data_IF_180496952129
#
_entry.id   IF_180496952129
#
_cell.length_a   1.000
_cell.length_b   1.000
_cell.length_c   1.000
_cell.angle_alpha   90.00
_cell.angle_beta   90.00
_cell.angle_gamma   90.00
#
_symmetry.space_group_name_H-M   'P 1'
#
loop_
_entity.id
_entity.type
_entity.pdbx_description
1 polymer ?
#
# COMPACT_ATOMS: atom_id res chain seq x y z
N UNK A 1 9.48 -24.04 2.41
CA UNK A 1 9.56 -25.21 3.10
C UNK A 1 8.72 -25.59 4.10
N UNK A 2 8.23 -24.53 5.55
CA UNK A 2 7.29 -25.25 6.35
C UNK A 2 6.14 -25.51 5.88
N UNK A 3 5.60 -24.15 5.13
CA UNK A 3 4.15 -23.59 4.88
C UNK A 3 3.44 -24.70 3.55
N UNK A 4 4.05 -25.16 3.03
CA UNK A 4 4.58 -26.06 1.48
C UNK A 4 4.59 -27.76 1.73
N UNK A 5 5.36 -27.71 3.17
CA UNK A 5 5.28 -28.61 3.53
C UNK A 5 3.74 -29.21 3.59
N UNK A 6 3.43 -28.47 4.58
CA UNK A 6 1.84 -28.28 5.03
C UNK A 6 0.72 -28.27 4.22
N UNK A 7 1.03 -28.24 3.11
CA UNK A 7 0.20 -27.90 1.78
C UNK A 7 -1.01 -26.43 2.28
N UNK A 8 -0.60 -25.68 3.07
CA UNK A 8 -1.10 -24.82 3.57
C UNK A 8 -0.26 -23.54 2.77
N UNK A 9 1.11 -22.97 2.13
CA UNK A 9 1.11 -22.33 1.49
C UNK A 9 1.29 -22.65 -0.09
N UNK A 10 0.57 -21.77 -0.59
CA UNK A 10 0.38 -22.28 -2.07
C UNK A 10 1.38 -21.18 -3.15
N UNK A 11 2.59 -21.01 -3.79
CA UNK A 11 3.18 -20.08 -4.37
C UNK A 11 2.69 -20.76 -6.19
N UNK A 12 2.97 -21.51 -6.20
CA UNK A 12 1.99 -22.48 -7.54
C UNK A 12 1.00 -21.83 -8.26
N UNK A 13 0.38 -22.04 -7.18
CA UNK A 13 -1.80 -21.82 -6.93
C UNK A 13 -1.12 -20.35 -7.48
N UNK A 14 -0.36 -19.18 -6.76
CA UNK A 14 -0.76 -17.92 -6.54
C UNK A 14 -0.05 -17.04 -8.03
N UNK A 15 1.40 -18.22 -8.80
CA UNK A 15 1.83 -17.78 -9.63
C UNK A 15 0.73 -17.83 -10.93
N UNK A 16 0.09 -18.90 -10.87
CA UNK A 16 -0.80 -19.17 -12.04
C UNK A 16 -1.65 -18.36 -12.05
N UNK A 17 -2.42 -17.86 -11.15
CA UNK A 17 -3.55 -16.56 -11.29
C UNK A 17 -2.79 -15.42 -11.01
N UNK A 18 -1.46 -14.45 -10.63
CA UNK A 18 -1.53 -13.31 -10.66
C UNK A 18 0.35 -13.06 -10.80
N UNK A 19 0.91 -14.11 -11.23
CA UNK A 19 2.38 -14.20 -11.74
C UNK A 19 3.12 -14.50 -10.30
N UNK A 20 4.39 -14.00 -10.40
CA UNK A 20 5.38 -14.04 -9.46
C UNK A 20 5.34 -13.03 -8.35
N UNK A 21 6.10 -13.36 -6.88
CA UNK A 21 5.19 -12.63 -5.53
C UNK A 21 3.79 -12.46 -5.12
N UNK A 22 3.67 -13.00 -5.33
CA UNK A 22 1.83 -13.62 -4.76
C UNK A 22 2.09 -14.91 -4.06
N UNK A 23 1.19 -15.21 -2.96
CA UNK A 23 1.28 -16.20 -2.04
C UNK A 23 -0.40 -16.32 -2.04
N UNK A 24 -0.14 -17.72 -2.22
CA UNK A 24 -2.12 -18.35 -1.42
C UNK A 24 -1.71 -19.00 -0.31
N UNK A 25 -2.12 -18.76 0.71
CA UNK A 25 -2.11 -19.35 2.41
C UNK A 25 -3.57 -19.68 2.48
N UNK A 26 -3.69 -20.90 3.02
CA UNK A 26 -4.59 -21.93 3.00
C UNK A 26 -5.29 -22.48 4.73
N UNK A 27 -6.33 -22.71 5.27
CA UNK A 27 -6.57 -23.58 6.44
C UNK A 27 -5.96 -22.79 7.52
N UNK A 28 -5.28 -23.83 8.59
CA UNK A 28 -4.87 -23.45 9.49
C UNK A 28 -4.09 -21.72 9.00
N UNK A 29 -3.17 -21.99 8.54
CA UNK A 29 -2.11 -20.75 8.08
C UNK A 29 -2.75 -19.40 7.98
N UNK A 30 -3.95 -19.55 6.80
CA UNK A 30 -4.15 -18.68 6.45
C UNK A 30 -5.23 -17.63 7.81
N UNK A 31 -5.58 -19.02 8.71
CA UNK A 31 -6.08 -18.59 10.08
C UNK A 31 -5.00 -18.11 11.13
N UNK A 32 -3.64 -18.18 10.91
CA UNK A 32 -2.88 -17.43 11.35
C UNK A 32 -2.80 -16.35 11.21
N UNK A 33 -2.53 -15.85 9.72
CA UNK A 33 -2.32 -14.50 9.28
C UNK A 33 -3.39 -13.53 10.18
N UNK A 34 -4.85 -14.27 9.67
CA UNK A 34 -5.58 -13.46 10.02
C UNK A 34 -5.76 -13.16 11.28
N UNK A 35 -5.38 -13.77 12.02
CA UNK A 35 -5.26 -14.11 13.62
C UNK A 35 -4.24 -12.74 14.33
N UNK A 36 -2.96 -12.65 13.41
CA UNK A 36 -1.81 -12.15 13.73
C UNK A 36 -2.81 -10.10 13.65
N UNK A 37 -3.06 -10.33 12.38
CA UNK A 37 -3.65 -8.57 12.29
C UNK A 37 -4.34 -8.59 13.03
N UNK A 38 -5.82 -9.03 13.13
CA UNK A 38 -6.48 -9.11 14.59
C UNK A 38 -6.12 -8.52 15.47
N UNK A 39 -5.19 -9.63 16.13
CA UNK A 39 -4.41 -9.39 17.32
C UNK A 39 -3.49 -7.76 17.53
N UNK A 40 -3.06 -7.44 16.11
CA UNK A 40 -2.17 -6.44 16.27
C UNK A 40 -3.07 -4.86 16.11
N UNK A 41 -4.34 -5.00 15.57
CA UNK A 41 -5.46 -3.94 15.61
C UNK A 41 -6.13 -3.98 16.65
N UNK A 42 -6.19 -5.02 17.45
CA UNK A 42 -6.80 -4.99 18.73
C UNK A 42 -5.99 -4.45 19.60
N UNK A 43 -4.89 -4.86 19.92
CA UNK A 43 -3.64 -3.77 20.46
C UNK A 43 -3.33 -2.46 20.14
N UNK A 44 -3.54 -1.93 19.15
CA UNK A 44 -3.50 -0.61 18.54
C UNK A 44 -4.78 0.19 19.53
N UNK A 45 -5.92 -0.48 19.01
CA UNK A 45 -6.93 -0.08 19.67
C UNK A 45 -7.17 0.58 21.22
N UNK A 46 -7.35 -1.29 21.68
CA UNK A 46 -7.43 -1.21 22.79
C UNK A 46 -7.12 -0.97 24.01
N UNK A 47 -5.17 -0.60 23.34
CA UNK A 47 -4.35 -0.67 24.47
C UNK A 47 -3.70 1.09 24.35
N UNK A 48 -3.30 0.92 23.35
CA UNK A 48 -2.71 2.17 22.30
C UNK A 48 -3.22 3.33 22.10
N UNK A 49 -4.73 3.30 21.81
CA UNK A 49 -5.19 4.78 21.88
C UNK A 49 -5.23 5.28 20.28
N UNK A 50 -5.39 4.39 19.93
CA UNK A 50 -5.16 4.33 18.44
C UNK A 50 -6.93 4.21 18.23
N UNK A 51 -7.39 5.25 17.03
CA UNK A 51 -9.09 5.43 16.62
C UNK A 51 -8.91 4.36 15.00
N UNK A 52 -9.50 3.06 15.07
CA UNK A 52 -9.64 2.38 14.21
C UNK A 52 -9.92 2.84 12.84
N UNK A 53 -9.91 2.84 11.58
CA UNK A 53 -10.58 3.44 10.78
C UNK A 53 -10.28 1.93 9.28
N UNK A 54 -11.35 2.02 8.38
CA UNK A 54 -11.25 1.26 7.05
C UNK A 54 -11.59 2.43 6.29
N UNK A 55 -10.06 2.65 5.77
CA UNK A 55 -10.38 3.75 4.39
C UNK A 55 -10.34 2.93 3.04
N UNK A 56 -10.69 3.61 2.22
CA UNK A 56 -10.41 3.18 0.74
C UNK A 56 -8.85 2.63 0.43
N UNK A 57 -8.71 1.48 -0.83
CA UNK A 57 -7.60 0.89 -1.52
C UNK A 57 -7.22 1.38 -2.59
N UNK A 58 -8.30 2.39 -2.87
CA UNK A 58 -7.81 2.35 -4.02
C UNK A 58 -8.27 4.76 -3.97
N UNK A 59 -6.73 5.01 -4.11
CA UNK A 59 -6.94 6.81 -4.19
C UNK A 59 -6.53 6.96 -5.55
N UNK A 60 -7.21 8.65 -5.42
CA UNK A 60 -6.30 9.47 -6.44
C UNK A 60 -5.17 10.06 -5.99
N UNK A 61 -4.78 10.35 -7.70
CA UNK A 61 -2.66 11.11 -7.29
C UNK A 61 -3.03 12.07 -6.29
N UNK A 62 -3.86 12.55 -5.86
CA UNK A 62 -3.55 13.96 -5.12
C UNK A 62 -2.92 13.33 -4.06
N UNK A 63 -3.72 12.14 -3.47
CA UNK A 63 -3.70 11.56 -2.15
C UNK A 63 -2.07 10.79 -2.16
N UNK A 64 -1.80 10.37 -2.63
CA UNK A 64 -0.09 10.08 -3.16
C UNK A 64 0.79 11.00 -3.15
N UNK A 65 -0.03 12.27 -3.86
CA UNK A 65 1.39 12.99 -4.04
C UNK A 65 1.30 14.10 -2.30
N UNK A 66 0.42 13.90 -1.81
CA UNK A 66 0.29 14.16 -0.41
C UNK A 66 0.84 13.71 0.73
N UNK A 67 1.36 11.97 0.45
CA UNK A 67 2.22 11.92 1.11
C UNK A 67 3.22 11.32 0.40
N UNK A 68 3.96 11.48 -0.74
CA UNK A 68 4.79 11.71 -1.42
C UNK A 68 5.85 10.47 -1.90
N UNK A 69 4.23 9.63 -2.70
CA UNK A 69 4.99 8.61 -3.61
C UNK A 69 4.98 9.44 -4.87
N UNK A 70 3.84 10.62 -5.29
CA UNK A 70 3.97 10.90 -6.31
C UNK A 70 5.14 12.62 -6.26
N UNK A 71 5.27 12.53 -7.31
CA UNK A 71 5.49 12.04 -8.65
C UNK A 71 6.90 11.37 -8.88
N UNK A 72 7.91 10.89 -7.50
CA UNK A 72 9.01 10.40 -7.72
C UNK A 72 9.09 8.77 -7.80
N UNK A 73 7.94 8.21 -7.29
CA UNK A 73 7.76 6.55 -6.77
C UNK A 73 6.57 6.18 -7.80
N UNK A 74 6.27 6.85 -8.93
CA UNK A 74 5.34 5.94 -9.99
C UNK A 74 5.20 4.87 -10.03
N UNK A 75 6.56 4.67 -10.32
CA UNK A 75 7.02 2.94 -10.83
C UNK A 75 6.83 1.91 -9.78
N UNK A 76 6.46 2.56 -8.66
CA UNK A 76 6.42 1.25 -7.23
C UNK A 76 5.28 1.45 -7.28
N UNK A 77 4.48 1.62 -7.95
CA UNK A 77 2.34 1.90 -7.51
C UNK A 77 1.73 1.07 -9.12
N UNK A 78 0.95 0.36 -8.59
CA UNK A 78 0.13 -0.19 -9.37
C UNK A 78 -1.38 1.14 -9.47
N UNK A 79 -1.27 1.05 -10.66
CA UNK A 79 -2.76 2.10 -11.01
C UNK A 79 -3.27 1.10 -11.66
N UNK A 80 -5.23 2.03 -12.07
CA UNK A 80 -6.14 1.07 -12.93
C UNK A 80 -5.61 2.24 -14.01
N UNK A 81 -6.21 1.45 -15.42
CA UNK A 81 -6.19 2.01 -16.61
C UNK A 81 -7.34 2.98 -16.24
N UNK A 82 -7.15 4.14 -16.58
CA UNK A 82 -8.38 5.07 -17.06
C UNK A 82 -9.04 4.82 -18.23
N UNK A 83 -9.21 3.23 -18.13
CA UNK A 83 -10.50 2.61 -19.39
C UNK A 83 -10.32 3.89 -20.80
N UNK A 84 -9.88 3.61 -21.47
CA UNK A 84 -9.79 4.27 -22.47
C UNK A 84 -10.95 3.45 -23.09
N UNK A 85 -11.60 4.28 -23.95
CA UNK A 85 -13.38 3.44 -24.35
C UNK A 85 -12.80 2.45 -25.11
N UNK A 86 -13.12 1.37 -25.60
CA UNK A 86 -13.41 -0.08 -26.11
C UNK A 86 -12.32 0.69 -27.85
N UNK A 87 -13.12 1.50 -28.28
CA UNK A 87 -13.03 2.22 -29.68
C UNK A 87 -11.79 2.34 -29.58
N UNK A 88 -10.60 3.24 -28.69
CA UNK A 88 -9.61 3.85 -28.78
C UNK A 88 -8.61 2.62 -28.74
N UNK A 89 -8.31 1.45 -28.12
CA UNK A 89 -7.79 0.68 -28.55
C UNK A 89 -8.28 -0.29 -29.97
N UNK A 90 -9.74 -0.30 -30.37
CA UNK A 90 -10.14 -0.96 -32.36
C UNK A 90 -9.69 0.07 -32.80
N UNK A 91 -9.11 1.41 -32.54
CA UNK A 91 -9.11 2.42 -33.78
C UNK A 91 -7.32 2.20 -33.70
N UNK A 92 -6.36 2.00 -32.57
CA UNK A 92 -5.25 1.65 -32.72
C UNK A 92 -4.54 0.70 -32.77
N UNK A 93 -5.71 -0.78 -32.62
CA UNK A 93 -5.46 -2.11 -33.66
C UNK A 93 -5.83 -1.66 -34.77
N UNK A 94 -6.85 -0.79 -35.64
CA UNK A 94 -7.11 -0.75 -36.92
C UNK A 94 -5.67 -0.16 -37.90
N UNK A 95 -5.39 0.88 -36.93
CA UNK A 95 -4.28 2.20 -37.52
C UNK A 95 -2.80 0.61 -37.89
N UNK A 96 -3.01 -0.06 -36.57
CA UNK A 96 -1.80 -0.63 -36.67
C UNK A 96 -1.83 -2.09 -37.71
N UNK A 97 -2.86 -2.45 -38.08
CA UNK A 97 -3.69 -3.59 -38.69
C UNK A 97 -3.29 -3.05 -40.31
N UNK A 98 -3.67 -1.64 -40.50
CA UNK A 98 -3.66 -0.57 -41.98
C UNK A 98 -2.77 -0.54 -42.06
N UNK A 99 -1.45 -0.59 -41.60
CA UNK A 99 -0.13 0.42 -41.93
C UNK A 99 -0.26 0.47 -43.56
N UNK A 100 -0.48 2.49 -43.57
CA UNK A 100 -0.63 2.72 -44.59
C UNK A 100 -1.26 2.77 -45.70
N UNK A 101 -2.70 2.50 -45.95
CA UNK A 101 -3.61 2.92 -46.49
C UNK A 101 -4.68 4.00 -46.43
N UNK A 102 -4.99 4.60 -47.63
CA UNK A 102 -6.31 5.44 -48.21
C UNK A 102 -7.65 4.38 -47.89
N UNK A 103 -8.49 4.65 -46.68
CA UNK A 103 -9.67 3.67 -46.58
C UNK A 103 -11.27 4.39 -47.28
N UNK A 104 -11.42 3.58 -48.26
CA UNK A 104 -12.35 4.01 -48.97
C UNK A 104 -13.56 3.11 -48.31
N UNK A 105 -14.66 3.77 -47.55
CA UNK A 105 -15.40 3.07 -46.62
C UNK A 105 -17.16 2.93 -47.75
N UNK A 106 -16.96 3.15 -48.66
CA UNK A 106 -17.95 2.27 -49.78
C UNK A 106 -18.45 1.60 -49.71
N UNK A 107 -17.95 0.74 -49.57
CA UNK A 107 -18.15 -1.15 -49.36
C UNK A 107 -18.32 -2.09 -48.49
N UNK A 108 -18.55 -1.40 -47.17
CA UNK A 108 -18.12 -2.57 -46.29
C UNK A 108 -19.37 -2.84 -45.48
N UNK A 109 -19.86 -3.70 -44.73
CA UNK A 109 -20.94 -3.89 -43.92
C UNK A 109 -21.18 -3.22 -42.22
N UNK A 110 -20.52 -2.00 -42.37
CA UNK A 110 -20.09 -1.53 -41.14
C UNK A 110 -21.03 -0.28 -40.88
N UNK A 111 -22.08 -0.29 -40.36
CA UNK A 111 -23.39 0.29 -40.29
C UNK A 111 -22.94 1.88 -40.22
N UNK A 112 -23.79 2.79 -41.33
CA UNK A 112 -23.51 4.02 -41.64
C UNK A 112 -23.66 4.87 -40.50
N UNK A 113 -24.15 4.28 -39.48
CA UNK A 113 -24.80 5.39 -38.17
C UNK A 113 -23.59 5.32 -36.95
N UNK A 114 -22.53 4.17 -36.88
CA UNK A 114 -21.25 3.96 -36.82
C UNK A 114 -20.52 4.94 -36.89
N UNK A 115 -19.73 4.82 -38.76
CA UNK A 115 -18.89 5.68 -38.47
C UNK A 115 -19.54 7.51 -38.74
N UNK A 116 -20.45 7.56 -39.18
CA UNK A 116 -21.24 8.95 -39.27
C UNK A 116 -21.36 9.43 -37.48
N UNK A 117 -21.23 8.71 -36.68
CA UNK A 117 -21.23 8.79 -34.73
C UNK A 117 -19.25 8.90 -34.31
N UNK A 118 -18.91 8.33 -35.07
CA UNK A 118 -17.23 8.43 -35.38
C UNK A 118 -16.71 9.40 -35.88
N UNK A 119 -17.08 10.17 -36.83
CA UNK A 119 -16.96 11.17 -37.68
C UNK A 119 -17.52 12.36 -36.88
N UNK A 120 -18.88 12.12 -36.05
CA UNK A 120 -19.37 13.49 -35.61
C UNK A 120 -18.40 13.84 -34.21
N UNK A 121 -17.76 12.77 -33.72
CA UNK A 121 -17.23 13.02 -32.56
C UNK A 121 -15.58 13.21 -32.74
N UNK A 122 -14.86 13.06 -33.57
CA UNK A 122 -13.98 13.54 -34.52
C UNK A 122 -14.57 14.76 -34.90
N UNK A 123 -15.06 14.97 -35.39
CA UNK A 123 -15.31 16.85 -35.87
C UNK A 123 -15.78 17.49 -34.76
N UNK A 124 -16.70 16.96 -33.24
CA UNK A 124 -16.74 17.65 -31.83
C UNK A 124 -15.85 18.08 -31.23
N UNK A 125 -14.67 17.22 -31.05
CA UNK A 125 -13.36 17.31 -30.27
C UNK A 125 -12.38 17.90 -30.64
N UNK A 126 -11.90 17.77 -32.55
CA UNK A 126 -11.04 18.62 -33.13
C UNK A 126 -11.37 20.11 -33.09
N UNK A 127 -10.09 20.65 -32.08
CA UNK A 127 -10.08 22.21 -31.81
C UNK A 127 -8.82 22.62 -32.93
N UNK A 128 -8.35 21.88 -34.05
CA UNK A 128 -7.65 22.41 -34.57
C UNK A 128 -6.77 21.30 -35.64
N UNK A 129 -7.06 21.71 -37.21
CA UNK A 129 -6.84 21.75 -38.41
C UNK A 129 -6.12 20.14 -38.75
N UNK A 130 -7.08 19.80 -39.80
CA UNK A 130 -6.29 18.65 -40.77
C UNK A 130 -6.08 19.38 -41.76
N UNK A 131 -4.08 19.55 -41.81
CA UNK A 131 -3.60 19.98 -43.20
C UNK A 131 -2.50 18.88 -43.68
N UNK A 132 -3.62 18.29 -44.96
CA UNK A 132 -2.61 16.95 -45.62
C UNK A 132 -1.68 18.25 -46.76
N UNK A 133 -0.33 17.70 -45.69
CA UNK A 133 0.71 18.47 -45.58
C UNK A 133 1.90 17.55 -44.66
N UNK A 134 2.58 16.70 -45.24
CA UNK A 134 3.85 16.03 -44.59
C UNK A 134 3.32 15.22 -43.47
N UNK A 135 4.47 14.23 -43.07
CA UNK A 135 4.61 13.31 -42.19
C UNK A 135 4.33 13.43 -41.10
N UNK A 136 3.68 12.77 -40.46
CA UNK A 136 3.76 12.85 -38.77
C UNK A 136 2.39 13.48 -38.82
N UNK A 137 1.26 13.53 -38.25
CA UNK A 137 0.13 13.87 -37.67
C UNK A 137 -0.10 12.69 -36.88
N UNK A 138 0.16 13.64 -35.18
CA UNK A 138 -0.43 13.03 -33.96
C UNK A 138 -2.02 13.52 -33.83
N UNK A 139 -2.75 12.56 -33.31
CA UNK A 139 -4.29 12.65 -33.07
C UNK A 139 -4.21 12.74 -31.36
N UNK A 140 -4.54 13.62 -30.81
CA UNK A 140 -4.33 13.58 -29.56
C UNK A 140 -6.44 13.87 -29.03
N UNK A 141 -6.66 12.76 -28.64
CA UNK A 141 -7.96 12.42 -28.26
C UNK A 141 -8.46 13.16 -26.69
N UNK A 142 -9.00 14.29 -26.51
CA UNK A 142 -9.57 14.57 -25.61
C UNK A 142 -10.91 14.05 -25.37
N UNK A 143 -11.06 12.87 -25.44
CA UNK A 143 -12.56 12.13 -24.93
C UNK A 143 -13.08 12.83 -23.63
N UNK A 144 -14.36 12.00 -23.24
CA UNK A 144 -14.73 12.51 -21.90
C UNK A 144 -14.17 12.45 -20.51
N UNK A 145 -12.81 11.51 -20.72
CA UNK A 145 -12.08 10.88 -19.30
C UNK A 145 -11.48 12.02 -19.33
N UNK A 146 -11.02 12.18 -17.99
CA UNK A 146 -10.30 13.46 -17.16
C UNK A 146 -9.12 13.23 -17.03
N UNK A 147 -8.43 11.96 -17.69
CA UNK A 147 -6.96 11.49 -17.54
C UNK A 147 -7.48 10.87 -16.02
N UNK A 148 -8.24 10.63 -15.15
CA UNK A 148 -7.81 10.31 -13.92
C UNK A 148 -7.71 8.30 -13.71
N UNK A 149 -6.35 8.34 -13.20
CA UNK A 149 -6.20 6.64 -12.69
C UNK A 149 -6.78 7.03 -11.18
N UNK A 150 -6.93 5.60 -10.32
CA UNK A 150 -6.59 5.27 -9.17
C UNK A 150 -5.78 4.60 -8.81
N UNK A 151 -5.02 5.02 -7.84
CA UNK A 151 -3.55 4.01 -7.62
C UNK A 151 -4.15 2.88 -6.29
N UNK A 152 -3.93 1.59 -6.43
CA UNK A 152 -3.30 1.08 -5.12
C UNK A 152 -3.03 1.28 -3.92
N UNK A 153 -3.25 1.43 -3.13
CA UNK A 153 -2.14 1.95 -1.65
C UNK A 153 -1.13 1.16 -1.24
N UNK A 154 0.36 1.49 -1.29
CA UNK A 154 1.06 1.25 -1.01
C UNK A 154 1.31 0.80 0.38
N UNK A 155 0.24 1.52 1.07
CA UNK A 155 0.20 1.21 2.86
C UNK A 155 -1.12 2.24 2.99
N UNK A 156 -1.27 2.22 4.50
CA UNK A 156 -2.50 2.59 4.70
C UNK A 156 -2.10 3.80 5.10
N UNK A 157 -1.23 4.18 5.06
CA UNK A 157 -0.61 5.70 5.44
C UNK A 157 -0.80 6.62 4.22
N UNK A 158 -1.09 6.59 3.41
CA UNK A 158 -1.63 7.11 1.98
C UNK A 158 -2.99 7.66 1.90
N UNK A 159 -3.56 6.61 2.82
CA UNK A 159 -5.41 7.05 2.49
C UNK A 159 -5.30 8.03 4.45
N UNK A 160 -4.67 7.10 5.57
CA UNK A 160 -5.00 7.61 6.92
C UNK A 160 -4.64 8.49 6.93
N UNK A 161 -3.45 9.60 6.61
CA UNK A 161 -2.68 10.80 6.67
C UNK A 161 -3.30 11.76 5.65
N UNK A 162 -3.98 11.43 4.76
CA UNK A 162 -5.02 12.00 3.85
C UNK A 162 -6.49 12.59 4.53
N UNK A 163 -6.80 11.69 5.69
CA UNK A 163 -7.84 12.13 6.18
C UNK A 163 -8.19 13.57 6.78
N UNK A 164 -6.71 14.32 7.29
CA UNK A 164 -6.51 15.73 7.43
C UNK A 164 -6.35 16.55 6.31
N UNK A 165 -5.83 16.01 5.03
CA UNK A 165 -5.73 17.09 3.89
C UNK A 165 -6.64 18.05 3.35
N UNK A 166 -6.13 19.29 3.90
CA UNK A 166 -6.65 20.99 3.02
C UNK A 166 -7.88 20.98 4.23
N UNK A 167 -7.33 20.85 5.61
CA UNK A 167 -8.24 21.19 6.50
C UNK A 167 -7.30 21.47 7.96
N UNK A 168 -8.15 22.70 8.43
CA UNK A 168 -7.73 23.54 9.27
C UNK A 168 -8.12 23.17 10.72
N UNK A 169 -7.14 22.11 11.35
CA UNK A 169 -7.65 21.70 12.81
C UNK A 169 -7.42 22.36 14.36
N UNK A 170 -8.38 22.53 14.91
CA UNK A 170 -8.21 23.29 16.19
C UNK A 170 -7.67 22.64 16.99
N UNK A 171 -7.19 23.54 17.76
CA UNK A 171 -6.08 23.17 19.39
C UNK A 171 -6.66 22.26 19.86
N UNK A 172 -7.93 21.98 20.22
CA UNK A 172 -8.84 20.92 20.60
C UNK A 172 -8.74 19.76 19.99
N UNK A 173 -8.57 19.75 18.93
CA UNK A 173 -8.42 18.56 18.11
C UNK A 173 -7.40 17.75 18.28
N UNK A 174 -6.24 18.67 18.40
CA UNK A 174 -4.67 18.54 18.45
C UNK A 174 -3.99 18.76 20.13
N UNK A 175 -5.22 18.58 21.08
CA UNK A 175 -4.99 18.70 22.13
C UNK A 175 -4.28 17.24 22.98
N UNK A 176 -4.54 16.15 22.24
CA UNK A 176 -3.33 15.14 22.40
C UNK A 176 -3.05 14.84 20.75
N UNK A 177 -1.79 14.12 20.58
CA UNK A 177 -1.88 13.44 19.35
C UNK A 177 -3.15 12.76 18.68
N UNK A 178 -3.85 13.24 17.36
CA UNK A 178 -4.64 12.33 16.63
C UNK A 178 -3.86 10.72 16.23
N UNK A 179 -4.46 9.65 16.40
CA UNK A 179 -4.02 8.49 15.95
C UNK A 179 -5.13 7.33 16.09
N UNK A 180 -4.47 7.04 14.08
CA UNK A 180 -5.07 6.65 13.48
C UNK A 180 -4.75 5.12 13.06
N UNK A 181 -5.32 3.58 12.97
CA UNK A 181 -4.84 2.70 12.45
C UNK A 181 -5.97 1.96 11.65
N UNK A 182 -5.30 1.14 10.57
CA UNK A 182 -5.97 0.32 9.83
C UNK A 182 -5.27 -1.13 9.35
N UNK A 183 -6.13 -2.33 9.55
CA UNK A 183 -5.48 -2.95 8.92
C UNK A 183 -6.22 -3.63 7.11
N UNK A 184 -4.83 -2.82 6.19
CA UNK A 184 -5.40 -3.32 5.09
C UNK A 184 -4.59 -4.11 4.15
N UNK A 185 -4.64 -4.73 2.87
CA UNK A 185 -3.57 -5.02 2.01
C UNK A 185 -3.40 -3.68 1.31
N UNK A 186 -2.00 -3.95 0.90
CA UNK A 186 -1.15 -2.92 0.48
C UNK A 186 -0.18 -3.61 -0.70
N UNK A 187 0.05 -2.73 -1.93
CA UNK A 187 0.17 -3.30 -3.23
C UNK A 187 1.20 -2.41 -3.36
N UNK A 188 3.00 -2.96 -4.16
CA UNK A 188 3.61 -2.49 -4.52
C UNK A 188 4.02 -3.07 -5.54
N UNK A 189 4.64 -2.60 -6.74
CA UNK A 189 5.10 -2.82 -8.09
C UNK A 189 6.56 -3.80 -7.91
N UNK A 190 7.39 -3.63 -6.40
CA UNK A 190 8.68 -3.65 -6.18
C UNK A 190 9.51 -3.62 -7.29
N UNK A 191 10.04 -2.59 -7.62
CA UNK A 191 10.77 -1.86 -9.25
C UNK A 191 12.07 -1.93 -8.58
N UNK A 192 13.02 -2.83 -9.69
CA UNK A 192 14.46 -2.56 -9.22
C UNK A 192 14.64 -3.32 -7.96
N UNK A 193 13.79 -4.16 -7.71
CA UNK A 193 13.93 -5.61 -6.79
C UNK A 193 14.37 -6.74 -7.59
N UNK A 194 15.14 -6.85 -8.47
CA UNK A 194 15.35 -7.75 -9.38
C UNK A 194 16.10 -9.01 -8.58
N UNK A 195 16.08 -9.89 -8.50
CA UNK A 195 16.75 -11.26 -7.73
C UNK A 195 16.91 -11.16 -6.36
N UNK A 196 15.80 -9.87 -5.57
CA UNK A 196 15.99 -9.83 -4.33
C UNK A 196 14.87 -10.25 -3.34
N UNK A 197 15.34 -11.44 -2.72
CA UNK A 197 13.69 -11.88 -2.01
C UNK A 197 13.01 -12.39 -2.67
N UNK A 198 13.55 -13.31 -3.86
CA UNK A 198 12.49 -13.95 -4.41
C UNK A 198 12.04 -15.43 -4.23
N UNK A 199 12.11 -15.84 -3.39
CA UNK A 199 10.93 -16.87 -2.65
C UNK A 199 11.04 -16.20 -1.26
N UNK A 200 9.93 -17.20 -0.67
CA UNK A 200 9.08 -16.68 0.72
C UNK A 200 8.02 -15.21 0.28
N UNK A 201 7.77 -14.67 1.63
CA UNK A 201 6.46 -14.02 1.96
C UNK A 201 7.32 -12.65 2.27
N UNK A 202 8.48 -12.72 2.09
CA UNK A 202 9.01 -11.14 2.81
C UNK A 202 8.98 -9.96 1.75
N UNK A 203 9.05 -9.90 0.36
CA UNK A 203 8.86 -9.50 -0.81
C UNK A 203 7.69 -9.72 -1.43
N UNK A 204 6.44 -9.23 -1.32
CA UNK A 204 5.44 -9.58 -2.02
C UNK A 204 4.74 -8.50 -3.00
N UNK A 205 4.26 -8.70 -3.97
CA UNK A 205 3.24 -7.66 -5.12
C UNK A 205 2.08 -7.02 -3.75
N UNK A 206 1.64 -8.06 -2.98
CA UNK A 206 0.34 -8.06 -2.27
C UNK A 206 0.95 -8.53 -0.79
N UNK A 207 0.75 -7.15 0.30
CA UNK A 207 0.68 -7.96 1.96
C UNK A 207 -0.03 -7.57 2.39
N UNK A 208 -0.42 -7.83 3.92
CA UNK A 208 -1.42 -7.22 4.62
C UNK A 208 -0.21 -6.24 5.89
N UNK A 209 -1.00 -5.18 6.20
CA UNK A 209 -0.07 -4.32 7.16
C UNK A 209 -1.24 -3.81 7.97
N UNK A 210 -0.67 -3.74 9.06
CA UNK A 210 -1.44 -2.78 10.10
C UNK A 210 -0.86 -1.71 10.50
N UNK A 211 -1.40 -0.27 9.74
CA UNK A 211 -0.89 1.01 9.75
C UNK A 211 -1.04 1.47 10.77
N UNK A 212 -0.22 2.30 11.63
CA UNK A 212 -0.68 3.44 12.97
C UNK A 212 -0.09 4.66 12.25
N UNK A 213 -0.79 5.39 12.43
CA UNK A 213 -0.77 6.91 12.03
C UNK A 213 -0.62 7.97 12.88
N UNK A 214 -0.29 9.01 12.88
CA UNK A 214 -0.38 10.23 14.17
C UNK A 214 0.02 11.66 13.10
N UNK A 215 -1.16 12.37 13.81
CA UNK A 215 -1.23 13.90 13.64
C UNK A 215 -0.95 14.80 14.36
N UNK A 216 0.05 15.26 14.39
CA UNK A 216 0.51 15.74 15.88
C UNK A 216 0.76 17.22 15.53
N UNK A 217 0.56 18.21 16.76
CA UNK A 217 1.67 19.83 17.15
C UNK A 217 2.80 19.15 16.80
N UNK A 218 3.91 20.92 16.39
CA UNK A 218 4.84 20.25 15.58
C UNK A 218 6.11 19.75 17.28
N UNK A 219 5.93 20.46 18.06
CA UNK A 219 6.50 20.25 19.49
C UNK A 219 5.84 18.66 20.31
N UNK A 220 5.36 18.19 20.08
CA UNK A 220 4.79 16.93 20.28
C UNK A 220 5.52 15.66 19.08
N UNK A 221 5.66 15.71 18.23
CA UNK A 221 6.10 14.52 17.48
C UNK A 221 7.10 13.75 17.52
N UNK A 222 8.49 14.64 18.34
CA UNK A 222 9.37 13.55 19.01
C UNK A 222 9.08 12.07 19.64
N UNK A 223 8.23 13.03 20.81
CA UNK A 223 7.87 12.11 21.93
C UNK A 223 6.69 11.22 21.08
N UNK A 224 6.02 11.33 20.41
CA UNK A 224 4.90 10.83 19.53
C UNK A 224 5.49 9.65 18.63
N UNK A 225 6.59 9.69 18.02
CA UNK A 225 7.58 8.96 17.08
C UNK A 225 8.30 8.01 18.14
N UNK A 226 8.57 8.48 19.43
CA UNK A 226 9.15 7.55 20.54
C UNK A 226 8.36 5.90 20.96
N UNK A 227 7.20 7.05 21.29
CA UNK A 227 5.44 5.89 21.76
C UNK A 227 5.11 5.24 20.70
N UNK A 228 5.31 5.64 19.47
CA UNK A 228 4.68 4.97 18.09
C UNK A 228 5.75 3.80 17.89
N UNK A 229 7.06 3.97 17.91
CA UNK A 229 7.91 2.62 18.11
C UNK A 229 8.25 2.21 19.01
N UNK A 230 7.39 2.21 20.23
CA UNK A 230 7.01 1.57 21.69
C UNK A 230 6.05 0.57 21.31
N UNK A 231 4.72 1.40 20.46
CA UNK A 231 3.69 0.79 20.50
C UNK A 231 3.64 -0.80 19.16
N UNK A 232 4.53 -0.38 18.14
CA UNK A 232 4.76 -1.70 17.02
C UNK A 232 5.89 -2.68 18.12
N UNK A 233 6.83 -2.38 18.83
CA UNK A 233 7.90 -3.20 19.65
C UNK A 233 7.09 -3.80 20.76
N UNK A 234 5.85 -3.55 21.33
CA UNK A 234 4.85 -3.90 22.16
C UNK A 234 4.33 -5.43 21.36
N UNK A 235 4.15 -5.33 20.66
CA UNK A 235 3.49 -6.43 19.15
C UNK A 235 4.53 -7.23 19.45
N UNK A 236 5.75 -7.06 18.92
CA UNK A 236 6.90 -8.26 19.12
C UNK A 236 7.14 -8.91 20.48
N UNK A 237 7.19 -8.24 21.69
CA UNK A 237 6.87 -8.52 23.33
C UNK A 237 6.02 -9.61 23.58
N UNK A 238 4.68 -8.68 23.04
CA UNK A 238 3.59 -9.99 23.48
C UNK A 238 3.57 -11.51 22.77
N UNK A 239 4.24 -11.38 20.91
CA UNK A 239 4.36 -12.31 20.77
C UNK A 239 6.01 -12.78 21.21
N UNK A 240 6.20 -12.48 21.81
CA UNK A 240 7.93 -13.05 22.03
C UNK A 240 8.78 -13.45 21.17
N UNK A 241 8.85 -12.55 20.01
CA UNK A 241 9.90 -12.50 18.97
C UNK A 241 10.80 -11.76 19.11
N UNK A 242 12.62 -12.34 19.05
CA UNK A 242 13.56 -11.58 19.25
C UNK A 242 13.79 -10.42 18.08
N UNK A 243 13.56 -9.30 19.14
CA UNK A 243 14.26 -8.20 17.67
C UNK A 243 15.15 -7.38 18.32
N UNK A 244 15.45 -6.10 17.14
CA UNK A 244 16.49 -5.41 17.77
C UNK A 244 15.60 -3.88 16.83
N UNK A 245 16.10 -2.79 17.87
CA UNK A 245 15.44 -1.27 17.18
C UNK A 245 17.14 -0.77 16.45
N UNK A 246 16.54 -0.17 15.58
CA UNK A 246 17.39 0.35 14.71
C UNK A 246 17.65 1.97 14.46
N UNK A 247 18.31 2.87 14.68
CA UNK A 247 17.70 4.15 14.10
C UNK A 247 18.41 4.27 12.87
N UNK A 248 17.69 5.06 11.89
CA UNK A 248 18.70 4.71 10.52
C UNK A 248 19.41 6.05 9.97
N UNK A 249 20.43 5.57 9.13
CA UNK A 249 21.01 6.89 9.05
C UNK A 249 20.73 8.14 7.87
N UNK A 250 21.46 9.06 7.68
CA UNK A 250 20.90 9.90 6.62
C UNK A 250 20.39 9.04 5.25
N UNK A 251 21.03 8.63 4.78
CA UNK A 251 21.15 7.55 3.55
C UNK A 251 20.18 6.52 3.35
N UNK A 252 20.05 5.97 4.11
CA UNK A 252 19.14 5.12 4.11
C UNK A 252 17.60 5.46 4.47
N UNK A 253 16.80 6.69 4.79
CA UNK A 253 15.75 6.96 5.41
C UNK A 253 14.76 7.21 4.20
N UNK A 254 13.66 6.73 4.47
CA UNK A 254 12.38 6.98 3.35
C UNK A 254 12.63 8.16 2.90
N UNK A 255 11.84 8.59 2.16
CA UNK A 255 11.90 9.55 1.38
C UNK A 255 11.00 10.99 1.89
N UNK A 256 10.34 10.95 2.49
CA UNK A 256 9.03 11.65 3.28
C UNK A 256 10.00 11.73 4.83
N UNK A 257 10.80 11.03 5.17
CA UNK A 257 11.54 10.68 6.85
C UNK A 257 11.92 11.88 7.26
N UNK A 258 12.05 12.44 8.46
CA UNK A 258 12.96 13.08 8.75
C UNK A 258 13.70 12.41 9.67
N UNK A 259 13.22 11.40 10.30
CA UNK A 259 13.92 10.59 11.26
C UNK A 259 13.24 9.12 11.17
N UNK A 260 13.95 7.89 10.75
CA UNK A 260 13.07 6.67 11.42
C UNK A 260 14.12 5.45 11.78
N UNK A 261 13.27 5.14 13.06
CA UNK A 261 13.16 3.93 13.60
C UNK A 261 12.69 2.13 12.74
N UNK A 262 14.05 1.57 12.50
CA UNK A 262 12.89 -0.01 12.21
C UNK A 262 13.38 -0.56 13.22
N UNK A 263 12.20 -1.42 12.98
CA UNK A 263 12.31 -2.84 13.63
C UNK A 263 12.44 -4.06 13.07
N UNK A 264 13.90 -4.79 13.34
CA UNK A 264 13.96 -5.86 12.70
C UNK A 264 14.36 -7.26 13.30
N UNK A 265 13.21 -7.78 12.92
CA UNK A 265 13.11 -9.50 13.59
C UNK A 265 13.72 -10.25 13.35
N UNK A 266 13.93 -11.77 14.78
CA UNK A 266 14.91 -12.60 14.02
C UNK A 266 14.24 -13.32 13.24
N UNK A 267 15.26 -14.17 11.86
CA UNK A 267 14.83 -15.01 11.38
C UNK A 267 15.74 -16.28 10.88
N UNK A 268 15.99 -17.31 12.27
CA UNK A 268 16.24 -18.59 12.14
C UNK A 268 17.20 -19.05 11.12
N UNK A 269 16.28 -19.28 9.89
CA UNK A 269 16.77 -19.72 8.59
C UNK A 269 17.60 -19.07 7.99
N UNK A 270 17.80 -17.27 8.41
CA UNK A 270 18.73 -16.82 7.49
C UNK A 270 19.86 -16.13 8.64
N UNK A 271 19.62 -16.72 9.68
CA UNK A 271 20.61 -16.40 10.75
C UNK A 271 21.07 -14.91 10.89
N UNK A 272 19.58 -14.26 11.00
CA UNK A 272 19.79 -12.70 10.55
C UNK A 272 18.69 -12.03 11.20
N UNK A 273 18.48 -10.46 11.31
CA UNK A 273 17.19 -9.83 11.72
C UNK A 273 17.06 -8.98 10.34
N UNK A 274 15.42 -9.36 10.38
CA UNK A 274 14.87 -8.74 8.69
C UNK A 274 13.82 -7.44 9.22
N UNK A 275 13.78 -6.53 8.35
CA UNK A 275 12.98 -5.46 8.74
C UNK A 275 11.55 -5.79 9.27
N UNK A 276 10.54 -5.37 9.72
CA UNK A 276 9.27 -5.72 10.02
C UNK A 276 8.38 -5.08 10.44
N UNK A 277 8.96 -3.91 10.76
CA UNK A 277 8.53 -2.14 10.88
C UNK A 277 9.12 -1.06 10.39
N UNK A 278 8.50 0.04 9.93
CA UNK A 278 9.11 1.14 9.85
C UNK A 278 8.61 1.96 10.54
N UNK A 279 8.87 3.22 11.43
CA UNK A 279 8.42 3.93 12.23
C UNK A 279 9.11 5.40 12.04
N UNK A 280 8.29 6.02 11.52
CA UNK A 280 8.97 7.45 10.61
C UNK A 280 8.58 8.75 11.49
N UNK A 281 8.87 9.77 11.58
CA UNK A 281 8.35 11.21 12.16
C UNK A 281 9.14 11.88 10.51
N UNK A 282 7.92 12.10 9.99
CA UNK A 282 7.54 13.25 8.59
C UNK A 282 7.89 14.59 8.61
N UNK A 283 8.33 15.50 10.03
CA UNK A 283 7.65 16.68 10.67
C UNK A 283 6.59 17.60 9.54
N UNK A 284 6.99 18.68 9.26
CA UNK A 284 5.52 19.15 7.92
C UNK A 284 5.76 18.78 6.72
N UNK A 285 6.37 17.73 6.26
CA UNK A 285 6.93 17.47 4.68
C UNK A 285 5.76 17.19 4.41
N UNK A 286 5.05 16.06 4.49
CA UNK A 286 3.77 15.54 4.21
C UNK A 286 2.25 16.56 4.60
N UNK A 287 2.74 17.24 5.45
CA UNK A 287 1.32 18.13 5.69
C UNK A 287 1.57 19.85 5.07
N UNK A 288 3.02 20.37 4.58
CA UNK A 288 2.74 21.02 3.47
C UNK A 288 2.23 20.77 1.76
N UNK A 289 2.14 19.41 1.98
CA UNK A 289 2.01 18.75 0.55
C UNK A 289 0.57 19.07 0.48
N UNK A 290 -0.32 18.44 1.70
CA UNK A 290 -1.32 18.38 1.78
C UNK A 290 -2.19 19.76 2.04
N UNK A 291 -1.45 20.32 1.90
CA UNK A 291 -2.09 22.11 2.72
C UNK A 291 -3.00 21.68 4.39
N UNK A 292 -2.10 20.68 5.09
CA UNK A 292 -3.37 19.99 6.20
C UNK A 292 -2.49 20.80 7.69
N UNK A 293 -3.13 21.64 8.27
CA UNK A 293 -2.71 22.82 9.21
C UNK A 293 -3.77 22.57 10.76
N UNK A 294 -3.35 23.27 11.43
CA UNK A 294 -4.16 23.30 12.74
C UNK A 294 -3.51 25.04 13.27
N UNK A 295 -4.51 25.49 14.05
CA UNK A 295 -4.86 26.93 14.54
C UNK A 295 -4.34 26.93 16.01
N UNK A 296 -3.47 27.39 16.44
CA UNK A 296 -3.54 27.69 18.26
C UNK A 296 -5.27 28.33 18.49
N UNK A 297 -5.40 28.24 20.10
CA UNK A 297 -6.27 28.88 20.78
C UNK A 297 -5.99 30.39 20.90
N UNK A 298 -7.08 31.15 20.35
CA UNK A 298 -6.54 32.97 20.36
C UNK A 298 -5.79 33.59 19.11
N UNK A 299 -5.01 32.72 18.90
CA UNK A 299 -4.39 33.48 17.06
C UNK A 299 -4.67 33.07 15.94
N UNK A 300 -3.98 34.54 15.31
CA UNK A 300 -4.57 34.33 13.96
C UNK A 300 -4.22 33.56 12.67
N UNK A 301 -2.93 32.99 13.25
CA UNK A 301 -2.07 32.54 12.12
C UNK A 301 -2.32 30.89 12.37
N UNK A 302 -2.22 30.11 10.92
CA UNK A 302 -2.26 28.75 11.08
C UNK A 302 -0.81 28.13 10.58
N UNK A 303 -0.74 26.77 11.59
CA UNK A 303 0.77 26.17 11.27
C UNK A 303 0.96 25.03 11.07
N UNK A 304 1.89 24.28 10.27
CA UNK A 304 1.38 23.05 9.37
C UNK A 304 1.44 21.87 10.74
N UNK A 305 0.76 20.81 10.72
CA UNK A 305 0.95 19.75 11.39
C UNK A 305 2.39 18.96 11.57
N UNK A 306 2.30 18.01 12.40
CA UNK A 306 3.49 17.15 11.83
C UNK A 306 3.02 15.61 12.00
N UNK A 307 3.42 14.99 10.94
CA UNK A 307 2.74 13.49 10.23
C UNK A 307 3.71 12.67 10.50
N UNK A 308 3.20 11.20 11.37
CA UNK A 308 4.05 10.85 11.30
C UNK A 308 3.54 8.63 11.54
N UNK A 309 4.14 8.25 10.75
CA UNK A 309 3.30 6.70 10.17
C UNK A 309 4.41 5.44 11.07
N UNK A 310 3.88 4.58 11.34
CA UNK A 310 4.92 3.49 11.61
C UNK A 310 3.81 2.15 11.14
N UNK A 311 4.67 1.04 10.80
CA UNK A 311 3.89 -0.11 10.93
C UNK A 311 3.26 -1.41 12.43
N UNK A 312 2.65 -1.65 12.20
CA UNK A 312 2.34 -1.99 13.84
C UNK A 312 1.84 -3.50 13.83
N UNK A 313 2.04 -4.53 12.74
CA UNK A 313 3.23 -4.64 11.85
C UNK A 313 2.67 -4.97 10.37
N UNK A 314 3.97 -5.10 9.61
CA UNK A 314 3.80 -5.76 8.55
C UNK A 314 3.31 -7.89 8.89
N UNK A 315 2.07 -7.83 8.71
CA UNK A 315 1.38 -9.07 9.11
C UNK A 315 2.04 -10.27 8.28
N UNK A 316 2.61 -10.14 7.22
CA UNK A 316 3.27 -11.52 6.40
C UNK A 316 4.25 -11.85 6.82
N UNK A 317 5.17 -10.26 6.89
CA UNK A 317 6.86 -10.79 7.72
C UNK A 317 6.50 -11.38 9.17
N UNK A 318 5.68 -10.55 9.92
CA UNK A 318 5.38 -11.33 10.87
C UNK A 318 5.10 -13.00 11.32
N UNK A 319 4.37 -13.53 10.25
CA UNK A 319 3.76 -14.58 10.14
C UNK A 319 4.85 -15.93 9.41
N UNK A 320 5.83 -15.02 8.92
CA UNK A 320 7.37 -15.51 8.85
C UNK A 320 8.23 -15.75 9.77
N UNK A 321 8.20 -14.72 10.76
CA UNK A 321 8.96 -14.84 11.59
C UNK A 321 8.06 -15.57 13.15
N UNK A 322 6.76 -15.52 12.93
CA UNK A 322 6.18 -17.05 13.71
C UNK A 322 6.43 -18.48 13.43
N UNK A 323 6.12 -18.62 12.07
CA UNK A 323 6.32 -19.62 11.72
C UNK A 323 7.64 -19.96 11.92
N UNK A 324 9.17 -19.38 11.86
CA UNK A 324 10.34 -19.66 11.66
C UNK A 324 10.52 -20.19 13.50
N UNK A 325 10.24 -19.11 14.14
CA UNK A 325 10.40 -19.21 15.77
C UNK A 325 9.35 -19.87 16.24
N UNK A 326 8.61 -20.41 16.25
CA UNK A 326 7.80 -21.17 16.80
C UNK A 326 7.56 -22.94 16.34
N UNK A 327 8.44 -23.05 15.49
CA UNK A 327 8.38 -24.58 14.72
C UNK A 327 8.92 -25.19 15.65
N UNK A 328 8.28 -26.40 15.40
CA UNK A 328 8.90 -28.02 16.39
C UNK A 328 9.49 -28.83 15.26
N UNK A 329 10.22 -29.55 16.25
CA UNK A 329 10.99 -30.67 15.20
C UNK A 329 9.91 -31.70 14.04
N UNK A 330 9.00 -31.53 14.51
CA UNK A 330 8.05 -32.45 13.34
C UNK A 330 7.31 -31.15 11.97
N UNK A 331 7.86 -29.97 12.19
CA UNK A 331 7.46 -29.23 11.43
C UNK A 331 6.41 -28.15 11.89
N UNK A 332 5.37 -28.15 12.48
CA UNK A 332 4.23 -27.70 13.21
C UNK A 332 4.86 -26.61 13.82
N UNK A 333 3.74 -25.56 14.00
CA UNK A 333 4.03 -24.06 14.06
C UNK A 333 3.03 -24.03 15.61
N UNK A 334 3.82 -23.73 16.59
CA UNK A 334 3.19 -23.50 18.12
C UNK A 334 2.43 -22.22 17.90
N UNK A 335 1.21 -22.31 18.29
CA UNK A 335 0.43 -21.38 18.53
C UNK A 335 1.01 -19.92 19.43
N UNK A 336 1.27 -18.63 19.58
CA UNK A 336 1.34 -18.03 20.39
C UNK A 336 0.84 -17.75 21.68
N UNK A 337 0.84 -17.56 22.69
CA UNK A 337 -0.05 -17.66 23.32
C UNK A 337 -0.91 -16.45 23.77
N UNK A 338 -0.56 -14.88 22.85
CA UNK A 338 -1.11 -14.27 22.61
C UNK A 338 -2.12 -14.50 21.37
N UNK A 339 -1.93 -15.39 20.59
CA UNK A 339 -3.00 -15.26 19.80
C UNK A 339 -3.95 -16.71 19.59
N UNK A 340 -3.53 -17.20 20.78
CA UNK A 340 -5.21 -17.99 21.01
C UNK A 340 -6.26 -18.27 21.17
N UNK A 341 -6.82 -16.91 21.67
CA UNK A 341 -7.83 -16.30 21.52
C UNK A 341 -8.82 -16.27 20.03
N UNK A 342 -7.86 -15.80 19.11
CA UNK A 342 -8.01 -15.83 17.95
C UNK A 342 -8.17 -16.83 16.85
N UNK A 343 -7.73 -18.53 17.43
CA UNK A 343 -7.43 -19.61 17.12
C UNK A 343 -8.62 -20.04 17.50
N UNK A 344 -8.57 -21.49 17.06
CA UNK A 344 -9.64 -22.15 17.22
C UNK A 344 -9.49 -22.66 18.56
N UNK A 345 -11.14 -22.72 19.77
CA UNK A 345 -10.75 -23.29 20.52
C UNK A 345 -9.75 -24.86 20.87
N UNK A 346 -8.67 -24.09 21.54
CA UNK A 346 -7.71 -25.55 22.07
C UNK A 346 -6.94 -26.06 21.54
N UNK A 347 -6.86 -25.50 20.07
CA UNK A 347 -5.84 -25.10 18.76
C UNK A 347 -4.50 -24.96 19.90
N UNK A 348 -3.35 -25.93 19.33
CA UNK A 348 -2.15 -25.37 19.98
C UNK A 348 -0.84 -25.01 19.25
N UNK A 349 -1.19 -25.99 17.81
CA UNK A 349 0.18 -25.77 16.61
C UNK A 349 -0.87 -25.61 15.33
N UNK A 350 -0.55 -24.74 14.88
CA UNK A 350 -0.55 -25.16 13.39
C UNK A 350 0.45 -26.31 12.43
N UNK A 351 -0.54 -26.70 11.56
CA UNK A 351 0.11 -27.91 11.08
C UNK A 351 0.21 -29.37 12.18
N UNK A 352 -0.37 -30.21 10.88
CA UNK A 352 -0.11 -31.84 11.47
C UNK A 352 -1.24 -32.51 10.96
N UNK A 353 -1.67 -33.94 11.05
CA UNK A 353 -2.90 -34.32 10.65
C UNK A 353 -4.46 -34.32 11.50
N UNK A 354 -5.34 -33.70 10.68
CA UNK A 354 -6.74 -33.31 11.30
C UNK A 354 -7.27 -34.76 11.49
#
# INVERSE_FOLDING_TARGET
DLGEAMGLLDFEAAAKMSGARFAVLKGQLARLERALGQFMLDLQTDTHGYLEVAPPYLVKEEAMFGTGQLPKFEEDLFFTDPRAPDWADRVESLINLMGRTTVDLSDGPYVKAEVAAFMQAVAKNAKSVFSLGNADATIEFQGPFDGKRWGLIPTAEVSLTNLVREQILSEDELATPMRLTALTPCFRAEAGSAGRDTRGLIRQHQFSKVEMVSITRPEDSDAEHERMTGCAEAVLKALELPYRRMLLCKGDMGFSARKTFDLEVWLPSQDTYREISSCSNCGDFQARRMDARFKRAGEKKTEFVHTLNGSGLAVGRTLVAVMENYQDEGGRIAVPEVLKPYMPKGMTHVGGAA
#
